data_IF_381978843527
#
_entry.id   IF_381978843527
#
_cell.length_a   1.000
_cell.length_b   1.000
_cell.length_c   1.000
_cell.angle_alpha   90.00
_cell.angle_beta   90.00
_cell.angle_gamma   90.00
#
_symmetry.space_group_name_H-M   'P 1'
#
loop_
_entity.id
_entity.type
_entity.pdbx_description
1 polymer ?
#
# COMPACT_ATOMS: atom_id res chain seq x y z
N UNK A 1 -0.06 -14.16 -5.77
CA UNK A 1 -1.49 -13.52 -5.71
C UNK A 1 -1.58 -12.59 -5.77
N UNK A 2 -3.00 -11.98 -5.10
CA UNK A 2 -2.97 -10.60 -4.97
C UNK A 2 -3.63 -10.90 -3.23
N UNK A 3 -3.51 -10.39 -2.25
CA UNK A 3 -4.05 -10.32 -0.87
C UNK A 3 -4.23 -9.01 -0.19
N UNK A 4 -4.01 -8.44 0.48
CA UNK A 4 -4.37 -6.94 1.53
C UNK A 4 -4.01 -5.86 0.23
N UNK A 5 -5.94 -4.83 0.62
CA UNK A 5 -5.34 -3.74 -0.18
C UNK A 5 -5.93 -2.71 0.75
N UNK A 6 -5.64 -1.65 0.35
CA UNK A 6 -5.83 -0.49 0.53
C UNK A 6 -6.26 1.05 -0.28
N UNK A 7 -7.20 2.42 -0.33
CA UNK A 7 -7.29 3.19 -1.21
C UNK A 7 -6.50 4.30 -0.51
N UNK A 8 -6.15 5.02 -1.57
CA UNK A 8 -4.98 6.71 -1.62
C UNK A 8 -6.63 7.47 -1.23
N UNK A 9 -6.75 8.93 -0.76
CA UNK A 9 -7.54 9.80 -0.83
C UNK A 9 -8.10 10.21 -2.04
N UNK A 10 -7.28 9.83 -3.46
CA UNK A 10 -7.75 9.99 -5.11
C UNK A 10 -8.43 8.55 -5.64
N UNK A 11 -8.80 7.21 -4.48
CA UNK A 11 -9.15 6.44 -5.45
C UNK A 11 -7.99 5.51 -6.02
N UNK A 12 -6.38 5.41 -6.00
CA UNK A 12 -5.88 4.65 -6.51
C UNK A 12 -5.76 3.58 -5.30
N UNK A 13 -5.92 2.55 -5.86
CA UNK A 13 -5.44 1.15 -5.05
C UNK A 13 -4.11 0.66 -4.89
N UNK A 14 -4.35 0.11 -3.60
CA UNK A 14 -2.93 -0.38 -3.30
C UNK A 14 -3.00 -1.31 -2.95
N UNK A 15 -2.04 -2.48 -4.14
CA UNK A 15 -2.57 -3.98 -4.00
C UNK A 15 -1.13 -4.55 -3.20
N UNK A 16 -1.34 -5.43 -2.23
CA UNK A 16 -0.23 -6.43 -1.80
C UNK A 16 -0.45 -7.73 -2.63
N UNK A 17 0.84 -8.24 -3.27
CA UNK A 17 1.30 -8.93 -4.57
C UNK A 17 1.82 -10.26 -3.82
N UNK A 18 1.43 -10.92 -3.06
CA UNK A 18 1.72 -12.17 -2.38
C UNK A 18 3.07 -13.10 -2.91
N UNK A 19 4.05 -13.16 -2.86
CA UNK A 19 4.83 -14.43 -3.79
C UNK A 19 6.25 -13.24 -4.50
N UNK A 20 5.30 -12.37 -4.93
CA UNK A 20 5.72 -11.31 -5.98
C UNK A 20 7.17 -10.67 -5.78
N UNK A 21 6.58 -9.84 -4.21
CA UNK A 21 7.27 -8.87 -3.19
C UNK A 21 7.40 -8.03 -3.47
N UNK A 22 5.95 -7.33 -4.14
CA UNK A 22 5.54 -6.01 -4.21
C UNK A 22 4.13 -5.49 -4.03
N UNK A 23 3.87 -3.82 -4.02
CA UNK A 23 2.68 -3.28 -3.79
C UNK A 23 2.52 -3.05 -5.49
N UNK A 24 1.38 -3.21 -5.56
CA UNK A 24 0.66 -2.57 -7.09
C UNK A 24 -0.20 -1.62 -7.18
N UNK A 25 0.23 -0.35 -7.33
CA UNK A 25 -0.93 1.01 -7.27
C UNK A 25 -1.52 0.92 -8.61
N UNK A 26 -3.06 0.45 -8.89
CA UNK A 26 -3.53 0.86 -9.59
C UNK A 26 -5.04 2.07 -9.88
N UNK A 27 -5.19 2.88 -10.77
CA UNK A 27 -6.00 4.01 -10.79
C UNK A 27 -7.40 3.66 -10.50
N UNK A 28 -7.90 4.39 -10.12
CA UNK A 28 -9.50 4.44 -10.23
C UNK A 28 -10.81 3.08 -11.61
N UNK A 29 -9.90 3.62 -12.38
CA UNK A 29 -9.81 3.01 -13.77
C UNK A 29 -9.29 1.30 -13.53
N UNK A 30 -8.92 1.10 -13.09
CA UNK A 30 -7.93 -0.36 -13.24
C UNK A 30 -6.28 -0.23 -14.00
N UNK A 31 -6.26 0.63 -14.05
CA UNK A 31 -4.90 0.73 -14.70
C UNK A 31 -3.71 0.56 -13.23
N UNK A 32 -2.44 -0.08 -14.11
CA UNK A 32 -0.99 -0.02 -13.94
C UNK A 32 -1.06 1.42 -13.31
N UNK A 33 -0.83 1.89 -12.58
CA UNK A 33 0.24 3.08 -12.65
C UNK A 33 1.63 3.20 -12.06
N UNK A 34 2.45 2.27 -11.05
CA UNK A 34 3.24 1.63 -10.96
C UNK A 34 3.39 0.07 -9.71
N UNK A 35 4.25 -0.10 -9.74
CA UNK A 35 4.17 -1.08 -9.13
C UNK A 35 5.82 -0.34 -7.71
N UNK A 36 5.69 -0.80 -6.69
CA UNK A 36 6.90 -0.86 -5.45
C UNK A 36 7.18 -1.83 -4.96
N UNK A 37 8.25 -1.96 -5.29
CA UNK A 37 9.15 -3.40 -4.91
C UNK A 37 9.86 -3.40 -3.51
N UNK A 38 9.43 -4.67 -2.65
CA UNK A 38 9.92 -4.44 -1.29
C UNK A 38 11.30 -5.32 -1.41
N UNK A 39 11.54 -6.10 0.19
CA UNK A 39 12.82 -6.61 -0.06
C UNK A 39 11.99 -8.07 0.41
N UNK A 40 11.23 -7.98 0.73
CA UNK A 40 10.72 -9.45 0.97
C UNK A 40 9.70 -10.02 0.06
N UNK A 41 9.17 -10.98 -0.16
CA UNK A 41 8.75 -12.07 -1.36
C UNK A 41 6.49 -11.56 -0.95
N UNK A 42 7.23 -12.16 0.27
CA UNK A 42 5.48 -12.20 0.88
C UNK A 42 4.93 -11.61 1.49
N UNK A 43 4.55 -10.72 0.58
CA UNK A 43 3.96 -9.41 1.10
C UNK A 43 2.33 -9.80 1.24
N UNK A 44 1.43 -9.50 2.64
CA UNK A 44 0.41 -9.77 2.76
C UNK A 44 -0.42 -8.35 2.86
N UNK A 45 -0.31 -7.53 3.86
CA UNK A 45 -1.19 -6.40 3.90
C UNK A 45 -0.25 -5.45 3.96
N UNK A 46 -0.73 -3.82 3.68
CA UNK A 46 -1.06 -2.54 3.75
C UNK A 46 -1.85 -1.40 4.37
N UNK A 47 -1.14 -1.06 5.29
CA UNK A 47 -1.86 0.29 6.04
C UNK A 47 -1.48 1.92 5.45
N UNK A 48 -1.87 2.95 5.19
CA UNK A 48 -1.90 4.14 5.69
C UNK A 48 -1.48 4.50 6.80
N UNK A 49 -0.86 5.28 6.99
CA UNK A 49 -0.44 6.17 8.49
C UNK A 49 0.79 7.08 8.69
N UNK A 50 1.24 7.51 9.29
CA UNK A 50 1.92 8.88 9.78
C UNK A 50 1.72 9.55 9.76
N UNK A 51 2.34 11.21 10.28
CA UNK A 51 1.62 12.16 10.91
C UNK A 51 0.56 12.83 9.73
N UNK A 52 0.59 12.89 8.38
CA UNK A 52 0.36 13.51 7.30
C UNK A 52 -0.77 12.09 6.77
N UNK A 53 -0.88 10.99 6.79
CA UNK A 53 -1.05 9.65 6.22
C UNK A 53 -0.49 9.00 5.05
N UNK A 54 0.74 9.59 5.14
CA UNK A 54 1.83 9.24 3.34
C UNK A 54 2.73 8.53 3.83
N UNK A 55 2.32 7.76 4.84
CA UNK A 55 3.28 6.37 5.43
C UNK A 55 3.10 5.35 4.95
N UNK A 56 3.05 4.31 4.51
CA UNK A 56 2.73 2.86 4.06
C UNK A 56 3.31 1.95 5.13
N UNK A 57 3.02 1.55 5.42
CA UNK A 57 3.29 0.42 6.59
C UNK A 57 2.66 -1.29 5.71
N UNK A 58 3.85 -2.32 5.43
CA UNK A 58 3.70 -3.10 5.04
C UNK A 58 4.08 -4.50 5.76
N UNK A 59 2.87 -5.62 5.83
CA UNK A 59 3.57 -6.58 6.49
C UNK A 59 3.78 -8.00 5.41
N UNK A 60 5.14 -8.28 6.19
CA UNK A 60 6.10 -8.87 4.82
C UNK A 60 6.08 -10.47 5.67
N UNK A 61 5.76 -10.92 5.46
CA UNK A 61 5.95 -12.82 6.28
C UNK A 61 6.94 -13.15 6.41
N UNK A 62 7.84 -13.42 4.96
CA UNK A 62 8.55 -14.38 5.31
C UNK A 62 9.89 -13.33 5.58
N UNK A 63 9.85 -12.13 5.72
CA UNK A 63 10.88 -11.42 6.90
C UNK A 63 10.28 -11.20 7.86
N UNK A 64 9.04 -11.80 8.95
CA UNK A 64 8.53 -11.40 9.92
C UNK A 64 8.89 -9.65 10.14
N UNK A 65 8.64 -9.16 9.24
CA UNK A 65 8.14 -7.35 10.05
C UNK A 65 7.69 -6.17 8.84
N UNK A 66 7.66 -5.59 9.56
CA UNK A 66 7.08 -4.23 8.70
C UNK A 66 8.07 -3.52 7.57
N UNK A 67 7.66 -3.22 5.87
CA UNK A 67 8.55 -3.09 5.94
C UNK A 67 7.85 -1.38 5.42
N UNK A 68 8.36 0.02 4.75
CA UNK A 68 7.46 1.24 4.87
C UNK A 68 8.20 2.18 3.64
N UNK A 69 6.99 2.67 3.00
CA UNK A 69 7.78 4.09 2.09
C UNK A 69 6.55 5.47 2.42
N UNK A 70 6.65 6.04 1.51
CA UNK A 70 6.24 7.13 1.88
C UNK A 70 5.37 7.30 0.23
N UNK A 71 4.46 7.91 0.10
CA UNK A 71 3.67 8.40 -0.82
C UNK A 71 3.59 9.47 -0.99
N UNK A 72 2.84 10.10 -2.12
CA UNK A 72 1.96 11.88 -2.61
C UNK A 72 1.36 12.14 -1.65
N UNK A 73 -0.06 11.19 -1.92
CA UNK A 73 -1.72 11.34 -1.84
C UNK A 73 -1.54 10.34 -0.71
N UNK A 74 -2.38 11.12 0.63
CA UNK A 74 -2.96 10.31 1.58
C UNK A 74 -3.72 9.70 1.82
N UNK A 75 -3.72 8.30 2.98
CA UNK A 75 -4.68 7.19 2.64
C UNK A 75 -6.15 7.66 2.55
N UNK A 76 -7.06 7.26 2.33
CA UNK A 76 -8.50 7.62 2.23
C UNK A 76 -9.15 7.53 3.44
N UNK A 77 -8.66 7.11 4.36
CA UNK A 77 -9.12 7.21 5.90
C UNK A 77 -8.56 8.13 6.70
N UNK A 78 -7.81 8.65 6.51
CA UNK A 78 -7.08 9.74 7.36
C UNK A 78 -7.70 10.95 6.79
N UNK A 79 -8.20 11.58 5.17
CA UNK A 79 -9.02 12.34 5.14
C UNK A 79 -9.94 12.17 5.61
N UNK A 80 -10.78 11.31 5.76
CA UNK A 80 -12.02 11.31 6.46
C UNK A 80 -12.23 11.56 7.48
N UNK A 81 -11.06 11.30 8.69
CA UNK A 81 -11.20 11.55 10.01
C UNK A 81 -10.81 13.26 10.47
N UNK A 82 -10.74 14.26 9.03
CA UNK A 82 -10.22 15.27 9.46
C UNK A 82 -12.00 16.18 8.90
N UNK A 83 -12.78 15.18 8.45
CA UNK A 83 -13.89 15.84 8.02
C UNK A 83 -14.61 16.04 9.10
#
# INVERSE_FOLDING_TARGET
GMDGMRCDSEGNLYIARYGKGSIAILSPKGELIREIILKGKNVTNIAFGGPHGKTCYVTVADRGCLETFQVEVAGRAWKMWQE
#
